data_IF_802811214379
#
_entry.id   IF_802811214379
#
_cell.length_a   1.000
_cell.length_b   1.000
_cell.length_c   1.000
_cell.angle_alpha   90.00
_cell.angle_beta   90.00
_cell.angle_gamma   90.00
#
_symmetry.space_group_name_H-M   'P 1'
#
loop_
_entity.id
_entity.type
_entity.pdbx_description
1 polymer ?
#
# COMPACT_ATOMS: atom_id res chain seq x y z
N UNK A 1 -30.61 -0.75 13.06
CA UNK A 1 -30.12 0.33 12.18
C UNK A 1 -30.03 1.83 12.98
N UNK A 2 -28.93 2.53 13.10
CA UNK A 2 -28.91 3.98 13.00
C UNK A 2 -29.43 4.49 11.93
N UNK A 3 -29.74 5.19 11.84
CA UNK A 3 -29.66 6.09 10.16
C UNK A 3 -28.78 7.42 10.25
N UNK A 4 -28.72 7.65 9.16
CA UNK A 4 -27.20 8.79 9.01
C UNK A 4 -27.80 9.93 9.60
N UNK A 5 -28.88 10.36 9.96
CA UNK A 5 -29.21 11.87 10.26
C UNK A 5 -29.69 11.61 12.27
N UNK A 6 -29.67 10.32 12.59
CA UNK A 6 -29.84 10.15 14.28
C UNK A 6 -28.95 10.72 14.95
N UNK A 7 -29.36 10.79 16.42
CA UNK A 7 -27.93 11.26 17.24
C UNK A 7 -27.23 9.94 17.15
N UNK A 8 -25.84 10.78 17.06
CA UNK A 8 -24.83 9.71 17.54
C UNK A 8 -24.59 8.94 18.34
N UNK A 9 -24.56 7.10 18.62
CA UNK A 9 -24.99 6.62 19.96
C UNK A 9 -23.39 6.52 20.80
N UNK A 10 -22.78 6.84 20.53
CA UNK A 10 -21.36 7.34 21.18
C UNK A 10 -21.46 8.83 22.08
N UNK A 11 -23.19 8.98 22.03
CA UNK A 11 -22.80 10.19 23.15
C UNK A 11 -22.51 11.45 23.09
N UNK A 12 -22.08 11.98 21.92
CA UNK A 12 -21.50 13.27 21.41
C UNK A 12 -22.87 14.20 20.96
N UNK A 13 -23.74 13.82 21.42
CA UNK A 13 -25.06 14.64 20.94
C UNK A 13 -25.15 15.21 19.26
N UNK A 14 -24.00 14.50 18.26
CA UNK A 14 -24.06 15.07 17.43
C UNK A 14 -24.57 13.80 16.03
N UNK A 15 -25.18 14.65 15.04
CA UNK A 15 -25.81 13.62 14.11
C UNK A 15 -24.44 12.29 13.67
N UNK A 16 -25.21 11.29 13.58
CA UNK A 16 -24.49 10.41 13.43
C UNK A 16 -23.27 10.41 11.79
N UNK A 17 -23.97 10.76 11.00
CA UNK A 17 -23.10 11.14 9.84
C UNK A 17 -22.31 12.01 9.73
N UNK A 18 -21.95 12.76 10.60
CA UNK A 18 -21.13 14.07 11.12
C UNK A 18 -19.95 13.61 12.72
N UNK A 19 -20.46 12.35 12.65
CA UNK A 19 -19.77 11.84 14.34
C UNK A 19 -19.07 10.75 13.75
N UNK A 20 -19.56 9.27 14.23
CA UNK A 20 -19.01 8.06 14.36
C UNK A 20 -19.00 7.58 12.61
N UNK A 21 -20.26 7.76 11.56
CA UNK A 21 -19.99 7.36 10.59
C UNK A 21 -19.04 7.24 9.55
N UNK A 22 -18.14 8.09 9.67
CA UNK A 22 -16.85 7.78 8.96
C UNK A 22 -15.93 7.06 9.35
N UNK A 23 -15.74 7.04 10.35
CA UNK A 23 -15.10 5.90 10.99
C UNK A 23 -15.32 4.81 10.80
N UNK A 24 -16.87 4.58 11.32
CA UNK A 24 -16.99 2.89 11.36
C UNK A 24 -17.73 2.50 9.36
N UNK A 25 -17.71 3.63 8.39
CA UNK A 25 -17.42 3.11 7.42
C UNK A 25 -15.62 2.87 7.10
N UNK A 26 -15.18 3.50 7.67
CA UNK A 26 -13.55 2.97 7.35
C UNK A 26 -13.06 1.41 8.26
N UNK A 27 -14.02 1.55 9.29
CA UNK A 27 -13.84 -0.19 9.96
C UNK A 27 -14.65 -0.70 9.42
N UNK A 28 -15.68 -0.92 8.97
CA UNK A 28 -16.43 -1.78 8.03
C UNK A 28 -15.43 -1.98 6.62
N UNK A 29 -14.72 -0.91 6.14
CA UNK A 29 -14.28 -1.78 5.15
C UNK A 29 -13.01 -2.35 5.30
N UNK A 30 -12.57 -1.85 6.65
CA UNK A 30 -11.49 -2.61 7.45
C UNK A 30 -12.01 -4.11 7.66
N UNK A 31 -12.19 -4.35 8.04
CA UNK A 31 -13.20 -5.54 8.48
C UNK A 31 -14.15 -6.36 8.01
N UNK A 32 -13.94 -6.44 6.36
CA UNK A 32 -14.28 -7.85 5.74
C UNK A 32 -13.08 -8.11 5.72
N UNK A 33 -13.71 -9.69 6.29
CA UNK A 33 -12.53 -10.94 6.22
C UNK A 33 -11.96 -11.43 5.16
N UNK A 34 -13.19 -10.98 4.10
CA UNK A 34 -13.27 -11.58 2.69
C UNK A 34 -11.75 -10.95 1.80
N UNK A 35 -11.27 -9.91 2.76
CA UNK A 35 -9.77 -9.58 2.12
C UNK A 35 -8.48 -9.30 2.92
N UNK A 36 -8.75 -10.79 3.55
CA UNK A 36 -7.56 -10.85 4.72
C UNK A 36 -6.42 -11.43 2.98
N UNK A 37 -4.81 -11.44 3.89
CA UNK A 37 -3.72 -11.69 3.03
C UNK A 37 -3.65 -13.03 2.80
N UNK A 38 -3.54 -14.22 3.27
CA UNK A 38 -3.84 -15.60 3.11
C UNK A 38 -4.92 -16.19 2.55
N UNK A 39 -6.41 -14.99 2.36
CA UNK A 39 -7.95 -15.46 1.28
C UNK A 39 -7.23 -15.32 -0.15
N UNK A 40 -6.48 -13.65 -0.21
CA UNK A 40 -6.30 -13.51 -0.75
C UNK A 40 -5.23 -13.90 -2.33
N UNK A 41 -3.69 -14.25 -1.66
CA UNK A 41 -2.85 -14.32 -2.02
C UNK A 41 -2.53 -15.96 -1.68
N UNK A 42 -2.56 -16.55 -2.15
CA UNK A 42 -2.16 -18.82 -2.06
C UNK A 42 -0.24 -18.57 -1.34
N UNK A 43 -0.48 -19.48 -0.90
CA UNK A 43 1.21 -20.13 -0.98
C UNK A 43 2.14 -19.80 -1.74
N UNK A 44 1.67 -20.29 -3.09
CA UNK A 44 1.95 -20.20 -3.97
C UNK A 44 1.96 -19.51 -5.21
N UNK A 45 1.47 -18.53 -5.07
CA UNK A 45 1.28 -16.87 -5.75
C UNK A 45 2.64 -16.62 -5.89
N UNK A 46 2.32 -16.25 -7.72
CA UNK A 46 4.03 -15.91 -8.10
C UNK A 46 3.84 -14.33 -7.55
N UNK A 47 4.76 -13.55 -8.05
CA UNK A 47 5.24 -12.01 -7.16
C UNK A 47 4.29 -11.36 -8.19
N UNK A 48 4.41 -11.59 -9.31
CA UNK A 48 3.54 -10.53 -10.24
C UNK A 48 1.62 -10.79 -9.65
N UNK A 49 1.34 -11.71 -8.99
CA UNK A 49 -0.36 -11.96 -8.34
C UNK A 49 -0.02 -10.59 -7.44
N UNK A 50 1.04 -10.50 -6.50
CA UNK A 50 1.45 -9.86 -4.89
C UNK A 50 1.07 -8.82 -5.56
N UNK A 51 1.99 -8.04 -6.50
CA UNK A 51 2.40 -6.92 -7.18
C UNK A 51 0.85 -6.36 -7.77
N UNK A 52 0.23 -7.38 -8.43
CA UNK A 52 -1.15 -7.10 -9.11
C UNK A 52 -2.18 -6.67 -7.81
N UNK A 53 -2.32 -7.73 -7.13
CA UNK A 53 -3.13 -7.32 -5.38
C UNK A 53 -2.54 -5.90 -4.77
N UNK A 54 -1.38 -5.76 -4.61
CA UNK A 54 -0.96 -4.59 -4.44
C UNK A 54 -1.17 -3.02 -4.94
N UNK A 55 -0.77 -3.26 -6.13
CA UNK A 55 -2.20 -1.93 -6.99
C UNK A 55 -3.28 -1.80 -6.97
N UNK A 56 -3.75 -2.78 -7.14
CA UNK A 56 -5.07 -2.70 -6.94
C UNK A 56 -5.95 -2.44 -5.50
N UNK A 57 -5.07 -2.98 -4.36
CA UNK A 57 -5.86 -2.35 -3.06
C UNK A 57 -5.38 -0.89 -2.86
N UNK A 58 -3.86 -0.10 -4.10
CA UNK A 58 -4.45 1.01 -4.13
C UNK A 58 -5.11 1.56 -4.51
N UNK A 59 -4.92 1.33 -5.47
CA UNK A 59 -6.59 2.10 -6.41
C UNK A 59 -7.83 1.79 -6.32
N UNK A 60 -7.92 0.97 -5.26
CA UNK A 60 -9.40 0.87 -4.29
C UNK A 60 -9.22 1.67 -2.76
N UNK A 61 -8.08 2.44 -2.72
CA UNK A 61 -7.77 2.57 -1.23
C UNK A 61 -7.74 1.46 -0.28
N UNK A 62 -7.86 0.32 -0.60
CA UNK A 62 -8.07 -1.06 0.73
C UNK A 62 -6.70 -1.00 1.63
N UNK A 63 -6.32 -0.06 2.22
CA UNK A 63 -4.97 0.67 2.99
C UNK A 63 -4.72 -0.62 4.10
N UNK A 64 -6.26 -1.22 4.73
CA UNK A 64 -6.08 -2.42 5.91
C UNK A 64 -5.09 -3.61 4.83
N UNK A 65 -5.51 -4.01 3.70
CA UNK A 65 -4.62 -5.43 3.51
C UNK A 65 -3.43 -4.59 2.83
N UNK A 66 -2.95 -3.91 2.60
CA UNK A 66 -1.83 -3.09 2.14
C UNK A 66 -1.08 -3.03 3.65
N UNK A 67 -1.58 -2.39 4.25
CA UNK A 67 -0.44 -2.66 5.48
C UNK A 67 -0.27 -4.10 6.24
N UNK A 68 -1.28 -4.92 6.16
CA UNK A 68 -1.15 -6.44 6.82
C UNK A 68 -0.32 -7.21 5.48
N UNK A 69 -0.09 -7.07 3.97
CA UNK A 69 0.66 -7.63 3.39
C UNK A 69 2.09 -7.26 3.64
N UNK A 70 2.87 -6.05 4.44
CA UNK A 70 3.39 -5.41 4.90
C UNK A 70 4.18 -6.52 6.35
N UNK A 71 5.66 -7.24 6.03
CA UNK A 71 6.39 -7.41 6.96
C UNK A 71 6.48 -6.66 8.32
N UNK A 72 6.46 -7.38 9.34
CA UNK A 72 7.16 -6.53 11.11
C UNK A 72 8.38 -6.41 10.82
N UNK A 73 8.90 -5.33 11.19
CA UNK A 73 9.98 -4.22 11.00
C UNK A 73 10.51 -4.08 10.11
N UNK A 74 9.55 -3.92 8.87
CA UNK A 74 9.39 -3.05 7.59
C UNK A 74 9.59 -1.90 8.10
N UNK A 75 10.05 -0.86 7.27
CA UNK A 75 10.13 0.40 7.23
C UNK A 75 9.24 1.50 7.01
N UNK A 76 7.84 0.97 6.26
CA UNK A 76 6.82 1.43 6.24
C UNK A 76 5.62 1.02 6.96
N UNK A 77 6.11 -0.11 7.26
CA UNK A 77 4.94 -0.40 8.37
C UNK A 77 5.58 -0.11 10.04
N UNK A 78 6.54 -0.39 10.30
CA UNK A 78 7.16 0.32 11.33
C UNK A 78 6.75 1.50 11.69
N UNK A 79 6.96 2.48 10.30
CA UNK A 79 6.71 4.27 11.06
C UNK A 79 5.29 4.65 11.52
N UNK A 80 3.92 3.36 11.80
CA UNK A 80 2.87 3.47 12.21
C UNK A 80 2.74 2.58 13.58
N UNK A 81 2.13 3.34 14.49
CA UNK A 81 1.96 2.01 15.40
C UNK A 81 1.33 0.92 15.84
N UNK A 82 0.14 1.07 14.26
CA UNK A 82 -0.61 0.21 14.43
C UNK A 82 -1.60 0.01 12.44
N UNK A 83 -1.88 -0.60 12.55
CA UNK A 83 -3.09 -0.95 11.00
C UNK A 83 -3.90 0.53 11.10
N UNK A 84 -4.75 1.01 11.91
CA UNK A 84 -5.42 1.89 12.20
C UNK A 84 -4.63 3.47 11.72
N UNK A 85 -3.75 3.26 12.43
CA UNK A 85 -2.58 4.90 12.33
C UNK A 85 -2.29 5.06 10.64
N UNK A 86 -1.87 3.77 10.38
CA UNK A 86 -1.42 3.78 8.70
C UNK A 86 -2.72 4.25 8.00
N UNK A 87 -3.89 3.61 8.07
CA UNK A 87 -5.32 3.64 7.57
C UNK A 87 -5.51 5.19 7.98
N UNK A 88 -5.54 5.77 8.93
CA UNK A 88 -5.67 7.47 8.61
C UNK A 88 -5.13 8.46 7.90
N UNK A 89 -3.66 7.81 8.15
CA UNK A 89 -2.50 8.12 7.17
C UNK A 89 -2.88 8.50 5.98
N UNK A 90 -2.70 7.16 5.54
CA UNK A 90 -2.61 7.20 3.91
C UNK A 90 -4.57 7.17 3.39
N UNK A 91 -5.73 7.98 4.23
CA UNK A 91 -6.63 8.61 4.12
C UNK A 91 -6.16 10.79 4.34
N UNK A 92 -4.97 10.90 3.95
CA UNK A 92 -4.96 12.43 4.42
C UNK A 92 -4.87 12.51 3.15
N UNK A 93 -4.50 12.54 1.98
CA UNK A 93 -4.21 13.40 0.92
C UNK A 93 -3.08 12.89 0.55
N UNK A 94 -2.58 14.41 -0.10
CA UNK A 94 -0.96 14.16 -0.88
C UNK A 94 0.08 14.33 -0.25
N UNK A 95 0.08 13.95 1.11
CA UNK A 95 1.18 13.18 1.95
C UNK A 95 1.16 12.05 2.47
N UNK A 96 0.12 11.20 1.74
CA UNK A 96 0.27 9.83 2.51
C UNK A 96 1.53 9.08 1.97
N UNK A 97 1.59 8.12 2.83
CA UNK A 97 2.88 7.28 2.72
C UNK A 97 2.81 6.46 1.35
N UNK A 98 1.32 6.01 1.21
CA UNK A 98 1.41 5.37 -0.34
C UNK A 98 -0.07 6.39 -0.78
N UNK A 99 0.23 6.81 -1.82
CA UNK A 99 -0.93 7.75 -2.43
C UNK A 99 -1.69 6.85 -2.94
N UNK A 100 -3.43 7.58 -3.05
CA UNK A 100 -4.46 6.28 -3.95
C UNK A 100 -4.26 6.62 -5.31
N UNK A 101 -4.78 5.72 -6.32
CA UNK A 101 -5.23 6.27 -8.04
C UNK A 101 -4.13 6.02 -8.56
N UNK A 102 -3.04 6.48 -8.33
CA UNK A 102 -2.45 6.24 -10.17
C UNK A 102 -2.02 4.94 -10.21
N UNK A 103 -1.89 4.35 -11.43
CA UNK A 103 -1.32 3.18 -11.98
C UNK A 103 0.02 2.76 -11.74
N UNK A 104 0.24 2.28 -10.86
CA UNK A 104 2.26 1.84 -10.84
C UNK A 104 2.05 1.03 -12.03
N UNK A 105 2.91 1.03 -13.06
CA UNK A 105 3.68 0.73 -14.52
C UNK A 105 4.94 -0.44 -13.78
N UNK A 106 4.28 -1.65 -14.21
CA UNK A 106 5.83 -2.40 -13.88
C UNK A 106 6.79 -2.15 -14.56
N UNK A 107 7.99 -2.02 -14.02
CA UNK A 107 9.29 -2.03 -14.85
C UNK A 107 9.96 -3.23 -14.88
N UNK A 108 10.53 -4.09 -13.91
CA UNK A 108 11.64 -4.41 -13.83
C UNK A 108 11.12 -5.60 -12.47
N UNK A 109 11.68 -6.76 -12.51
CA UNK A 109 11.22 -7.43 -11.84
C UNK A 109 12.75 -8.75 -11.43
N UNK A 110 13.18 -8.69 -10.12
CA UNK A 110 14.36 -9.82 -9.85
C UNK A 110 13.89 -10.93 -8.97
N UNK A 111 14.27 -12.18 -9.26
CA UNK A 111 14.01 -13.15 -8.33
C UNK A 111 15.43 -13.37 -7.82
N UNK A 112 15.66 -13.11 -6.36
CA UNK A 112 16.85 -13.85 -5.57
C UNK A 112 16.55 -15.05 -5.00
N UNK A 113 17.35 -16.12 -5.71
CA UNK A 113 17.35 -17.48 -4.51
C UNK A 113 15.92 -18.06 -4.21
N UNK A 114 15.50 -17.53 -5.05
CA UNK A 114 13.68 -18.49 -5.35
C UNK A 114 13.11 -17.77 -3.94
N UNK A 115 13.55 -17.44 -3.07
CA UNK A 115 12.72 -16.71 -1.72
C UNK A 115 12.55 -15.50 -1.33
N UNK A 116 13.37 -14.83 -1.74
CA UNK A 116 13.28 -13.06 -2.27
C UNK A 116 13.30 -12.72 -3.59
N UNK A 117 12.62 -11.25 -3.83
CA UNK A 117 12.20 -10.76 -4.81
C UNK A 117 12.39 -9.22 -4.89
N UNK A 118 13.03 -8.78 -6.24
CA UNK A 118 13.24 -7.19 -5.57
C UNK A 118 11.77 -6.83 -7.30
N UNK A 119 11.65 -5.82 -6.75
CA UNK A 119 10.32 -5.09 -7.87
C UNK A 119 10.53 -3.79 -8.32
N UNK A 120 10.27 -3.26 -9.49
CA UNK A 120 10.48 -2.00 -9.51
C UNK A 120 9.45 -1.70 -10.53
N UNK A 121 8.62 -0.32 -9.89
CA UNK A 121 7.49 0.27 -10.58
C UNK A 121 7.81 2.11 -10.70
N UNK A 122 6.88 2.11 -11.27
CA UNK A 122 7.06 3.93 -12.53
C UNK A 122 5.22 4.50 -11.86
N UNK A 123 5.30 5.78 -11.45
CA UNK A 123 4.28 6.20 -11.34
C UNK A 123 4.51 7.79 -11.82
N UNK A 124 3.45 8.46 -13.18
CA UNK A 124 3.36 9.09 -13.51
C UNK A 124 4.73 9.27 -14.34
N UNK A 125 5.33 8.20 -14.86
CA UNK A 125 6.51 8.16 -16.24
C UNK A 125 5.63 8.13 -17.49
N UNK A 126 4.71 7.64 -17.82
CA UNK A 126 3.56 7.63 -19.06
C UNK A 126 2.97 9.40 -18.83
N UNK A 127 3.34 9.88 -18.20
CA UNK A 127 2.38 11.55 -18.27
C UNK A 127 3.62 12.16 -18.69
N UNK A 128 3.36 13.05 -20.18
CA UNK A 128 4.75 13.43 -20.71
C UNK A 128 4.12 14.73 -20.15
N UNK A 129 3.45 15.45 -19.49
CA UNK A 129 3.46 17.01 -18.62
C UNK A 129 4.26 17.10 -17.58
N UNK A 130 4.72 15.48 -17.05
CA UNK A 130 5.57 15.37 -15.67
C UNK A 130 7.23 15.73 -15.89
N UNK A 131 7.57 16.40 -15.28
CA UNK A 131 9.43 16.56 -15.84
C UNK A 131 9.56 15.86 -14.64
N UNK A 132 8.97 15.16 -13.32
CA UNK A 132 9.27 14.30 -13.03
C UNK A 132 8.27 13.15 -12.55
N UNK A 133 8.98 12.19 -12.33
CA UNK A 133 7.97 10.64 -11.80
C UNK A 133 8.21 9.97 -10.62
N UNK A 134 7.86 9.40 -10.10
CA UNK A 134 8.47 8.04 -8.87
C UNK A 134 8.27 7.20 -9.01
N UNK A 135 9.60 6.87 -8.92
CA UNK A 135 10.30 4.75 -8.69
C UNK A 135 9.88 4.47 -7.68
N UNK A 136 9.12 3.04 -7.62
CA UNK A 136 9.22 2.41 -6.09
C UNK A 136 10.02 1.59 -6.49
N UNK A 137 10.70 0.91 -5.49
CA UNK A 137 11.47 -0.31 -5.45
C UNK A 137 10.83 -1.03 -4.39
N UNK A 138 9.98 -1.87 -4.19
CA UNK A 138 9.47 -3.19 -3.51
C UNK A 138 10.15 -3.93 -3.30
N UNK A 139 10.56 -4.89 -2.09
CA UNK A 139 11.28 -5.91 -2.01
C UNK A 139 10.28 -6.94 -1.48
N UNK A 140 10.42 -8.71 -1.45
CA UNK A 140 9.40 -9.10 -1.22
C UNK A 140 10.59 -10.42 -0.54
N UNK A 141 9.65 -11.57 0.50
CA UNK A 141 10.64 -12.63 1.18
C UNK A 141 8.98 -13.49 0.78
N UNK A 142 9.56 -14.45 1.17
CA UNK A 142 8.76 -15.93 0.57
C UNK A 142 8.76 -16.40 2.56
N UNK A 143 7.24 -16.27 2.54
CA UNK A 143 7.29 -17.40 3.75
C UNK A 143 6.41 -18.53 3.80
N UNK A 144 6.33 -19.07 4.67
CA UNK A 144 5.22 -20.44 4.62
C UNK A 144 3.74 -19.96 4.39
N UNK A 145 3.56 -18.86 4.40
CA UNK A 145 1.66 -18.30 4.41
C UNK A 145 1.77 -17.54 2.74
N UNK A 146 3.00 -17.50 2.37
CA UNK A 146 3.11 -16.83 0.74
C UNK A 146 4.58 -15.33 1.28
N UNK A 147 4.16 -14.95 -0.08
CA UNK A 147 5.14 -13.37 -0.33
C UNK A 147 4.39 -12.81 0.93
N UNK A 148 5.52 -12.37 1.08
CA UNK A 148 5.26 -10.41 2.16
C UNK A 148 6.06 -9.39 1.62
N UNK A 149 5.65 -8.48 1.57
CA UNK A 149 5.99 -7.06 1.52
C UNK A 149 7.44 -6.41 2.72
N UNK A 150 8.80 -6.89 2.32
CA UNK A 150 9.87 -6.96 3.09
C UNK A 150 10.94 -5.65 3.07
N UNK A 151 10.52 -5.00 2.18
CA UNK A 151 10.91 -3.43 1.85
C UNK A 151 10.19 -2.66 0.86
N UNK A 152 10.25 -1.38 1.36
CA UNK A 152 9.46 -0.33 -0.04
C UNK A 152 10.10 1.34 0.35
N UNK A 153 10.58 1.49 -0.80
CA UNK A 153 11.36 2.39 -1.16
C UNK A 153 11.00 3.00 -2.40
N UNK A 154 10.80 4.56 -2.39
CA UNK A 154 10.23 5.39 -3.44
C UNK A 154 11.48 6.52 -3.35
N UNK A 155 11.55 6.96 -4.83
CA UNK A 155 12.58 8.43 -5.30
C UNK A 155 11.88 8.85 -6.34
N UNK A 156 12.07 10.13 -5.95
CA UNK A 156 11.25 11.32 -7.22
C UNK A 156 12.43 11.18 -8.03
N UNK A 157 12.25 11.12 -9.34
CA UNK A 157 13.46 11.12 -10.74
C UNK A 157 13.25 12.06 -11.74
N UNK A 158 14.19 12.86 -12.35
CA UNK A 158 13.54 13.61 -13.64
C UNK A 158 12.79 12.47 -14.64
N UNK A 159 12.38 13.27 -15.91
CA UNK A 159 11.71 12.67 -16.80
C UNK A 159 13.15 12.11 -17.60
N UNK A 160 12.79 11.23 -18.39
CA UNK A 160 14.00 10.26 -19.18
C UNK A 160 15.02 9.63 -18.19
N UNK A 161 14.97 9.40 -17.13
CA UNK A 161 15.81 8.60 -16.31
C UNK A 161 15.44 7.33 -16.47
N UNK A 162 16.68 6.14 -16.95
CA UNK A 162 16.36 4.91 -17.13
C UNK A 162 16.42 4.73 -15.55
N UNK A 163 14.95 3.75 -15.43
CA UNK A 163 14.64 2.95 -14.61
C UNK A 163 15.26 1.72 -14.24
N UNK A 164 16.64 1.39 -13.13
CA UNK A 164 17.31 0.33 -12.90
C UNK A 164 17.02 0.26 -11.33
N UNK A 165 17.66 -1.12 -11.02
CA UNK A 165 17.73 -1.27 -9.83
C UNK A 165 18.96 -0.48 -8.75
N UNK A 166 19.83 -0.12 -9.68
CA UNK A 166 21.03 0.61 -9.09
C UNK A 166 20.54 2.29 -8.86
N UNK A 167 19.57 2.58 -9.01
CA UNK A 167 18.85 3.31 -8.78
C UNK A 167 18.93 3.33 -6.87
N UNK A 168 18.71 2.42 -6.42
CA UNK A 168 18.32 1.88 -4.84
C UNK A 168 19.62 1.48 -4.15
N UNK A 169 20.68 1.41 -4.84
CA UNK A 169 21.72 0.74 -4.52
C UNK A 169 22.98 1.74 -3.69
N UNK A 170 22.69 3.27 -3.33
CA UNK A 170 23.37 3.90 -2.90
C UNK A 170 22.84 4.59 -1.68
N UNK A 171 23.09 3.97 -0.86
CA UNK A 171 23.09 4.03 0.94
C UNK A 171 24.26 3.35 1.36
N UNK A 172 25.08 3.03 1.23
CA UNK A 172 25.76 2.15 2.00
C UNK A 172 27.57 2.78 2.13
N UNK A 173 27.73 3.99 2.51
CA UNK A 173 28.62 4.46 2.91
C UNK A 173 29.03 4.53 4.26
#
# INVERSE_FOLDING_TARGET
MVGRNDPCPCGSGKKYKRCCFKTDQTDQRASSEKRDVATVLKPDASIYKVWLEWRNARKQADFPFMYRLLSEGETLRSAFADERAFVEACAEGSSAPVPRGEPAAFVHLRIVEGEHAELLQSIGADDAALQQFEVEKIAFTKREEGWRIDGYQAKVVPRGTKVTLSLFEQAAA
#
